data_IF_228475462872
#
_entry.id   IF_228475462872
#
_cell.length_a   1.000
_cell.length_b   1.000
_cell.length_c   1.000
_cell.angle_alpha   90.00
_cell.angle_beta   90.00
_cell.angle_gamma   90.00
#
_symmetry.space_group_name_H-M   'P 1'
#
loop_
_entity.id
_entity.type
_entity.pdbx_description
1 polymer ?
#
# COMPACT_ATOMS: atom_id res chain seq x y z
N UNK A 1 -60.96 29.48 40.83
CA UNK A 1 -60.30 28.33 39.73
C UNK A 1 -59.41 28.88 39.09
N UNK A 2 -57.90 29.15 40.02
CA UNK A 2 -56.80 27.86 40.00
C UNK A 2 -56.62 27.41 38.69
N UNK A 3 -55.16 27.47 38.35
CA UNK A 3 -53.93 27.25 39.05
C UNK A 3 -52.73 27.68 38.15
N UNK A 4 -51.76 28.41 38.98
CA UNK A 4 -50.14 28.05 38.60
C UNK A 4 -49.84 27.01 38.01
N UNK A 5 -48.58 27.48 37.07
CA UNK A 5 -47.55 27.23 37.02
C UNK A 5 -46.61 27.48 35.80
N UNK A 6 -45.91 28.21 36.32
CA UNK A 6 -44.63 28.14 35.25
C UNK A 6 -43.56 27.65 35.31
N UNK A 7 -42.76 26.31 34.61
CA UNK A 7 -41.31 26.06 34.94
C UNK A 7 -40.84 25.57 33.53
N UNK A 8 -40.02 26.41 33.40
CA UNK A 8 -39.02 26.02 32.29
C UNK A 8 -37.98 24.84 32.19
N UNK A 9 -37.87 24.25 31.25
CA UNK A 9 -37.09 23.11 30.69
C UNK A 9 -36.01 23.18 30.19
N UNK A 10 -34.94 23.32 29.49
CA UNK A 10 -34.02 23.61 28.80
C UNK A 10 -33.77 22.14 28.39
N UNK A 11 -33.14 22.71 27.08
CA UNK A 11 -32.57 21.60 26.22
C UNK A 11 -31.87 20.14 26.91
N UNK A 12 -32.47 19.18 26.39
CA UNK A 12 -31.53 17.93 25.50
C UNK A 12 -31.88 17.38 24.58
N UNK A 13 -30.54 18.37 23.76
CA UNK A 13 -30.04 17.43 22.28
C UNK A 13 -30.17 16.22 22.45
N UNK A 14 -30.60 15.05 21.87
CA UNK A 14 -29.89 13.83 21.65
C UNK A 14 -28.88 13.57 21.01
N UNK A 15 -27.42 13.23 21.40
CA UNK A 15 -26.19 13.14 20.60
C UNK A 15 -26.62 11.82 20.08
N UNK A 16 -26.56 12.07 18.38
CA UNK A 16 -26.27 10.30 17.84
C UNK A 16 -25.64 9.65 18.59
N UNK A 17 -25.86 8.65 18.52
CA UNK A 17 -25.19 7.31 19.30
C UNK A 17 -23.98 7.13 18.26
N UNK A 18 -22.82 6.74 18.78
CA UNK A 18 -21.97 6.05 17.57
C UNK A 18 -22.66 4.76 17.43
N UNK A 19 -22.27 4.17 16.60
CA UNK A 19 -22.81 2.62 16.41
C UNK A 19 -23.87 1.87 15.26
N UNK A 20 -23.64 2.23 14.11
CA UNK A 20 -23.56 1.79 12.90
C UNK A 20 -22.75 1.74 12.13
N UNK A 21 -21.80 1.08 11.80
CA UNK A 21 -20.98 0.88 10.56
C UNK A 21 -22.04 0.30 9.39
N UNK A 22 -22.35 0.76 8.86
CA UNK A 22 -23.64 0.20 7.81
C UNK A 22 -23.30 -1.44 7.40
N UNK A 23 -24.23 -2.42 7.84
CA UNK A 23 -24.40 -3.78 7.43
C UNK A 23 -23.97 -3.80 5.66
N UNK A 24 -24.69 -3.02 4.89
CA UNK A 24 -24.73 -2.77 3.34
C UNK A 24 -23.10 -2.79 3.10
N UNK A 25 -21.96 -1.72 3.98
CA UNK A 25 -20.81 -1.51 3.89
C UNK A 25 -19.55 -3.02 3.40
N UNK A 26 -20.13 -3.35 4.87
CA UNK A 26 -19.13 -4.43 5.41
C UNK A 26 -19.75 -5.76 4.10
N UNK A 27 -21.09 -6.04 3.85
CA UNK A 27 -20.97 -6.59 2.69
C UNK A 27 -20.89 -6.32 1.37
N UNK A 28 -20.58 -4.80 0.50
CA UNK A 28 -20.11 -4.77 -0.15
C UNK A 28 -18.20 -5.17 -0.74
N UNK A 29 -17.90 -4.74 1.24
CA UNK A 29 -16.58 -4.97 0.74
C UNK A 29 -16.08 -6.36 1.29
N UNK A 30 -16.99 -7.40 1.47
CA UNK A 30 -16.78 -8.93 1.53
C UNK A 30 -16.56 -9.33 0.17
N UNK A 31 -18.03 -8.85 -1.01
CA UNK A 31 -18.17 -9.05 -2.29
C UNK A 31 -16.98 -8.82 -3.22
N UNK A 32 -15.96 -7.63 -2.84
CA UNK A 32 -15.26 -7.05 -3.48
C UNK A 32 -14.06 -7.92 -3.06
N UNK A 33 -13.63 -8.21 -2.04
CA UNK A 33 -13.09 -9.38 -1.59
C UNK A 33 -12.95 -10.61 -2.57
N UNK A 34 -14.01 -11.12 -2.31
CA UNK A 34 -14.12 -12.38 -3.12
C UNK A 34 -13.75 -12.43 -4.86
N UNK A 35 -14.44 -10.82 -5.29
CA UNK A 35 -13.88 -10.51 -6.35
C UNK A 35 -12.40 -10.40 -6.69
N UNK A 36 -11.40 -9.85 -5.76
CA UNK A 36 -10.31 -9.64 -5.95
C UNK A 36 -9.37 -10.88 -5.94
N UNK A 37 -9.95 -11.97 -5.19
CA UNK A 37 -9.21 -13.05 -4.88
C UNK A 37 -9.93 -14.29 -6.13
N UNK A 38 -10.58 -14.13 -6.73
CA UNK A 38 -11.18 -14.61 -7.51
C UNK A 38 -10.19 -14.36 -8.96
N UNK A 39 -10.21 -12.92 -9.09
CA UNK A 39 -8.91 -12.50 -10.30
C UNK A 39 -7.44 -12.39 -10.23
N UNK A 40 -7.15 -12.57 -8.51
CA UNK A 40 -5.72 -13.04 -7.86
C UNK A 40 -5.04 -14.44 -8.20
N UNK A 41 -6.13 -15.21 -8.44
CA UNK A 41 -6.02 -16.73 -8.32
C UNK A 41 -5.64 -16.95 -9.72
N UNK A 42 -5.88 -15.97 -11.27
CA UNK A 42 -5.93 -15.99 -12.70
C UNK A 42 -4.45 -15.33 -12.84
N UNK A 43 -3.87 -14.61 -11.91
CA UNK A 43 -2.78 -13.79 -12.27
C UNK A 43 -1.60 -14.31 -11.10
N UNK A 44 -1.54 -14.95 -10.42
CA UNK A 44 -0.58 -15.03 -8.98
C UNK A 44 0.26 -15.81 -9.58
N UNK A 45 0.65 -16.33 -10.50
CA UNK A 45 1.97 -17.51 -11.44
C UNK A 45 2.86 -16.24 -11.96
N UNK A 46 1.92 -15.19 -12.36
CA UNK A 46 2.44 -13.95 -13.10
C UNK A 46 3.28 -13.09 -12.01
N UNK A 47 2.16 -13.11 -11.15
CA UNK A 47 2.93 -11.89 -10.13
C UNK A 47 3.93 -12.64 -9.58
N UNK A 48 3.93 -14.21 -8.86
CA UNK A 48 4.79 -14.68 -8.25
C UNK A 48 6.34 -14.58 -9.12
N UNK A 49 6.04 -14.49 -10.34
CA UNK A 49 7.71 -14.33 -11.57
C UNK A 49 7.97 -13.12 -11.06
N UNK A 50 7.15 -11.58 -11.16
CA UNK A 50 7.52 -10.25 -10.69
C UNK A 50 8.17 -10.02 -9.43
N UNK A 51 7.63 -10.91 -8.30
CA UNK A 51 7.98 -10.96 -7.15
C UNK A 51 9.66 -11.84 -6.91
N UNK A 52 9.85 -12.85 -7.71
CA UNK A 52 11.24 -13.71 -7.97
C UNK A 52 12.04 -12.23 -8.84
N UNK A 53 11.38 -11.26 -9.45
CA UNK A 53 12.69 -10.54 -9.94
C UNK A 53 13.21 -9.36 -9.11
N UNK A 54 12.21 -8.99 -8.74
CA UNK A 54 12.53 -8.16 -7.27
C UNK A 54 13.43 -8.46 -6.04
N UNK A 55 13.03 -9.58 -5.09
CA UNK A 55 12.99 -10.29 -4.33
C UNK A 55 13.18 -11.73 -4.50
N UNK A 56 14.36 -12.70 -4.97
CA UNK A 56 14.68 -13.97 -5.84
C UNK A 56 14.74 -15.16 -4.58
N UNK A 57 14.78 -14.24 -3.20
CA UNK A 57 15.08 -15.35 -2.38
C UNK A 57 13.02 -15.57 -1.52
N UNK A 58 12.39 -14.85 -1.93
CA UNK A 58 11.39 -14.81 -1.40
C UNK A 58 10.44 -15.78 -2.02
N UNK A 59 9.86 -16.16 -1.13
CA UNK A 59 8.56 -17.71 -0.65
C UNK A 59 7.22 -17.45 -1.06
N UNK A 60 6.73 -17.72 -1.92
CA UNK A 60 5.19 -16.89 -1.97
C UNK A 60 4.36 -17.14 -0.58
N UNK A 61 5.40 -17.40 0.76
CA UNK A 61 4.55 -17.41 1.56
C UNK A 61 4.36 -16.20 2.56
N UNK A 62 5.45 -15.57 1.53
CA UNK A 62 5.65 -14.16 2.15
C UNK A 62 4.36 -12.88 1.43
N UNK A 63 3.19 -13.32 0.81
CA UNK A 63 2.27 -12.39 0.76
C UNK A 63 1.64 -12.55 1.81
N UNK A 64 0.31 -11.30 2.16
CA UNK A 64 -0.27 -11.20 3.26
C UNK A 64 -1.54 -10.94 2.23
N UNK A 65 -2.31 -11.25 3.21
CA UNK A 65 -3.91 -11.14 3.21
C UNK A 65 -4.07 -10.05 2.39
N UNK A 66 -5.45 -10.17 1.49
CA UNK A 66 -6.16 -8.76 0.96
C UNK A 66 -6.01 -7.77 2.46
N UNK A 67 -6.93 -8.07 3.44
CA UNK A 67 -7.89 -7.45 3.99
C UNK A 67 -6.07 -6.88 4.90
N UNK A 68 -5.21 -7.93 5.43
CA UNK A 68 -4.18 -6.90 5.98
C UNK A 68 -3.82 -6.24 4.85
N UNK A 69 -3.33 -6.47 3.72
CA UNK A 69 -2.96 -5.57 2.76
C UNK A 69 -3.57 -4.05 2.68
N UNK A 70 -5.35 -3.75 2.79
CA UNK A 70 -5.93 -2.84 3.37
C UNK A 70 -5.71 -2.41 4.52
N UNK A 71 -6.10 -2.91 5.36
CA UNK A 71 -5.41 -2.37 7.08
C UNK A 71 -4.12 -1.40 6.66
N UNK A 72 -2.58 -2.06 6.07
CA UNK A 72 -1.37 -1.32 6.01
C UNK A 72 -1.89 -0.46 5.51
N UNK A 73 -2.53 -0.41 4.39
CA UNK A 73 -2.76 1.02 3.46
C UNK A 73 -3.36 2.01 3.72
N UNK A 74 -4.39 1.66 4.57
CA UNK A 74 -5.10 2.69 5.93
C UNK A 74 -4.19 3.41 6.61
N UNK A 75 -3.55 2.21 7.23
CA UNK A 75 -2.58 2.93 8.52
C UNK A 75 -1.45 3.90 7.85
N UNK A 76 -0.85 3.06 6.85
CA UNK A 76 0.25 3.97 5.75
C UNK A 76 -0.18 5.70 5.83
N UNK A 77 -1.91 5.44 4.78
CA UNK A 77 -2.00 6.62 4.67
C UNK A 77 -2.55 7.88 5.76
N UNK A 78 -2.64 7.37 7.10
CA UNK A 78 -2.90 7.97 7.91
C UNK A 78 -1.57 8.31 8.38
N UNK A 79 -0.80 8.05 8.29
CA UNK A 79 0.65 8.19 8.91
C UNK A 79 1.58 9.20 8.44
N UNK A 80 1.50 8.74 7.00
CA UNK A 80 2.24 9.41 5.54
C UNK A 80 1.94 11.09 5.54
N UNK A 81 0.74 11.66 6.20
CA UNK A 81 0.41 12.99 6.22
C UNK A 81 1.09 13.74 7.01
N UNK A 82 2.06 13.26 8.17
CA UNK A 82 3.21 13.62 8.92
C UNK A 82 4.54 13.38 8.53
N UNK A 83 4.67 12.56 7.50
CA UNK A 83 6.16 12.36 6.61
C UNK A 83 6.66 13.65 5.81
N UNK A 84 7.74 14.03 5.62
CA UNK A 84 8.25 14.72 5.17
C UNK A 84 8.09 13.78 3.72
N UNK A 85 7.70 14.62 2.20
CA UNK A 85 7.60 14.06 0.91
C UNK A 85 8.97 15.04 0.03
N UNK A 86 9.68 13.81 -1.00
CA UNK A 86 10.57 14.18 -1.62
C UNK A 86 10.40 13.36 -2.93
N UNK A 87 10.50 14.03 -4.04
CA UNK A 87 10.28 14.14 -5.21
C UNK A 87 11.36 14.55 -6.30
N UNK A 88 11.75 13.38 -6.92
CA UNK A 88 12.88 13.47 -8.14
C UNK A 88 12.30 12.26 -9.76
N UNK A 89 12.97 12.89 -10.82
CA UNK A 89 12.39 12.07 -11.56
C UNK A 89 13.98 11.26 -12.44
N UNK A 90 14.02 10.08 -12.85
CA UNK A 90 15.26 9.54 -12.63
C UNK A 90 15.17 8.70 -14.77
N UNK A 91 16.19 8.73 -15.04
CA UNK A 91 16.05 7.78 -16.53
C UNK A 91 16.48 6.72 -15.45
N UNK A 92 15.90 5.11 -16.38
CA UNK A 92 15.85 3.56 -15.74
C UNK A 92 17.07 3.53 -15.30
N UNK A 93 18.50 3.62 -15.90
CA UNK A 93 19.67 3.42 -15.99
C UNK A 93 20.01 3.77 -14.32
N UNK A 94 19.40 5.00 -13.66
CA UNK A 94 20.24 5.18 -12.26
C UNK A 94 19.27 4.17 -11.03
N UNK A 95 18.27 3.17 -11.90
CA UNK A 95 17.27 2.87 -10.81
C UNK A 95 18.57 2.13 -9.81
N UNK A 96 19.31 1.89 -10.41
CA UNK A 96 20.30 0.38 -9.51
C UNK A 96 21.20 1.42 -8.41
N UNK A 97 20.96 2.54 -8.26
CA UNK A 97 21.49 3.47 -7.00
C UNK A 97 20.36 3.42 -6.27
N UNK A 98 18.91 3.64 -6.56
CA UNK A 98 17.46 3.51 -5.86
C UNK A 98 17.23 2.23 -4.88
N UNK A 99 17.68 1.67 -5.68
CA UNK A 99 17.93 -0.04 -5.28
C UNK A 99 18.79 -0.41 -4.10
N UNK A 100 20.07 0.33 -4.48
CA UNK A 100 20.29 0.10 -3.37
C UNK A 100 20.13 1.18 -1.91
N UNK A 101 19.85 2.42 -2.17
CA UNK A 101 19.64 3.06 -1.00
C UNK A 101 17.92 2.01 -0.37
N UNK A 102 17.61 1.53 -0.84
CA UNK A 102 15.68 0.75 -0.49
C UNK A 102 16.95 -0.52 0.30
N UNK A 103 17.76 -1.26 -0.27
CA UNK A 103 18.73 -2.23 0.45
C UNK A 103 18.84 -2.22 1.53
N UNK A 104 19.72 -0.71 1.92
CA UNK A 104 20.53 -0.03 3.21
C UNK A 104 19.08 1.04 3.74
N UNK A 105 17.93 1.13 3.49
CA UNK A 105 16.88 2.07 4.98
C UNK A 105 16.25 0.78 4.78
N UNK A 106 15.46 -0.23 3.98
CA UNK A 106 14.55 -1.22 4.47
C UNK A 106 15.03 -2.82 5.17
N UNK A 107 16.56 -2.24 5.87
CA UNK A 107 16.70 -3.46 6.62
C UNK A 107 16.33 -4.17 7.69
N UNK A 108 14.79 -3.94 8.18
CA UNK A 108 13.99 -4.07 9.53
C UNK A 108 13.23 -4.83 8.76
N UNK A 109 13.30 -5.25 7.55
CA UNK A 109 11.96 -5.44 6.86
C UNK A 109 11.04 -4.55 6.07
N UNK A 110 9.84 -4.81 4.84
CA UNK A 110 9.38 -4.05 4.28
C UNK A 110 8.15 -4.86 3.83
N UNK A 111 6.92 -3.91 3.15
CA UNK A 111 6.01 -4.45 2.55
C UNK A 111 6.06 -3.58 1.34
N UNK A 112 6.04 -4.92 0.34
CA UNK A 112 6.15 -4.20 -1.52
C UNK A 112 5.28 -4.49 -2.29
N UNK A 113 4.67 -3.59 -2.68
CA UNK A 113 3.26 -3.46 -3.50
C UNK A 113 4.18 -3.67 -4.97
N UNK A 114 3.54 -4.37 -5.84
CA UNK A 114 3.99 -4.38 -7.33
C UNK A 114 2.74 -4.21 -8.28
N UNK A 115 3.00 -3.07 -9.22
CA UNK A 115 2.07 -2.86 -10.49
C UNK A 115 0.73 -2.65 -9.22
N UNK A 116 -0.68 -2.99 -10.13
CA UNK A 116 -1.69 -3.41 -9.51
C UNK A 116 -1.90 -4.44 -9.18
N UNK A 117 -0.82 -5.89 -9.25
CA UNK A 117 -1.01 -7.22 -9.04
C UNK A 117 -1.61 -7.15 -7.32
N UNK A 118 -0.84 -6.40 -6.27
CA UNK A 118 -1.66 -6.71 -5.38
C UNK A 118 -2.53 -6.51 -4.88
N UNK A 119 -3.73 -5.50 -5.65
CA UNK A 119 -5.18 -5.24 -5.37
C UNK A 119 -5.59 -6.68 -5.29
N UNK A 120 -5.11 -7.61 -6.41
CA UNK A 120 -5.69 -8.96 -6.21
C UNK A 120 -4.94 -9.95 -5.36
N UNK A 121 -3.42 -10.23 -5.42
CA UNK A 121 -2.83 -10.86 -4.57
C UNK A 121 -2.56 -11.04 -3.47
N UNK A 122 -3.06 -9.45 -2.82
CA UNK A 122 -1.84 -8.75 -1.69
C UNK A 122 -0.54 -8.42 -1.63
N UNK A 123 0.02 -7.53 -0.84
CA UNK A 123 1.67 -7.11 -1.10
C UNK A 123 1.92 -8.17 0.19
N UNK A 124 3.55 -8.07 -0.58
CA UNK A 124 4.70 -9.02 -0.31
C UNK A 124 5.18 -8.34 0.79
N UNK A 125 5.08 -9.23 2.16
CA UNK A 125 6.44 -8.74 3.34
C UNK A 125 7.48 -9.30 3.46
N UNK A 126 8.43 -8.61 3.72
CA UNK A 126 9.74 -9.39 3.32
C UNK A 126 10.56 -8.69 4.39
N UNK A 127 11.75 -10.12 5.09
CA UNK A 127 12.10 -10.15 6.55
C UNK A 127 13.23 -9.36 6.42
N UNK A 128 14.25 -8.92 7.42
CA UNK A 128 15.09 -8.71 8.04
C UNK A 128 16.63 -9.03 6.79
N UNK A 129 16.27 -9.99 6.73
CA UNK A 129 17.41 -10.91 5.77
C UNK A 129 17.35 -10.95 4.29
N UNK A 130 16.49 -9.97 3.60
CA UNK A 130 16.04 -10.38 2.29
C UNK A 130 17.59 -9.80 1.29
N UNK A 131 17.35 -10.29 0.11
CA UNK A 131 18.23 -9.62 -0.76
C UNK A 131 17.27 -9.00 -1.86
N UNK A 132 17.66 -7.33 -2.43
CA UNK A 132 17.08 -6.84 -3.68
C UNK A 132 17.67 -7.72 -4.72
N UNK A 133 17.59 -7.70 -5.79
CA UNK A 133 17.88 -8.01 -7.29
C UNK A 133 18.30 -6.76 -7.37
N UNK A 134 19.90 -6.46 -7.27
CA UNK A 134 20.58 -5.44 -8.17
C UNK A 134 20.22 -5.58 -9.57
N UNK A 135 20.21 -6.07 -10.40
CA UNK A 135 19.67 -5.97 -11.48
C UNK A 135 18.35 -6.66 -12.12
N UNK A 136 17.49 -6.14 -11.55
CA UNK A 136 16.29 -5.43 -11.33
C UNK A 136 16.35 -4.15 -12.28
N UNK A 137 15.52 -4.35 -13.64
CA UNK A 137 14.97 -3.52 -14.99
C UNK A 137 13.11 -3.34 -15.04
N UNK A 138 13.05 -2.26 -14.97
CA UNK A 138 11.54 -2.31 -15.10
C UNK A 138 11.42 -2.42 -16.94
N UNK A 139 10.12 -2.39 -17.33
CA UNK A 139 10.14 -3.16 -18.47
C UNK A 139 9.64 -4.65 -18.98
N UNK A 140 10.65 -5.44 -18.41
CA UNK A 140 10.54 -7.29 -18.97
C UNK A 140 9.15 -7.36 -18.07
N UNK A 141 8.96 -7.42 -17.14
CA UNK A 141 7.85 -8.02 -15.94
C UNK A 141 7.18 -7.27 -15.13
N UNK A 142 7.74 -6.25 -15.01
CA UNK A 142 7.14 -5.04 -13.84
C UNK A 142 7.43 -3.88 -14.91
N UNK A 143 6.08 -3.42 -14.68
CA UNK A 143 6.04 -2.56 -15.94
C UNK A 143 5.55 -0.74 -15.63
N UNK A 144 4.89 -0.89 -14.48
CA UNK A 144 4.29 0.21 -13.68
C UNK A 144 5.35 0.57 -12.45
N UNK A 145 4.73 -0.10 -11.49
CA UNK A 145 4.73 0.86 -9.87
C UNK A 145 5.39 -0.31 -9.05
N UNK A 146 6.61 0.21 -8.28
CA UNK A 146 7.09 -0.05 -7.14
C UNK A 146 6.91 0.48 -5.91
N UNK A 147 6.60 -0.22 -4.55
CA UNK A 147 6.26 0.99 -3.50
C UNK A 147 6.54 -0.18 -2.33
N UNK A 148 7.50 0.46 -1.68
CA UNK A 148 8.22 -0.06 -0.61
C UNK A 148 8.19 0.76 1.05
N UNK A 149 7.49 0.19 1.63
CA UNK A 149 6.28 0.56 3.52
C UNK A 149 7.45 -0.21 4.16
N UNK A 150 8.17 0.78 4.63
CA UNK A 150 9.18 0.44 6.24
C UNK A 150 7.73 -0.43 7.04
N UNK A 151 8.06 -1.74 7.97
CA UNK A 151 7.44 -2.10 9.10
C UNK A 151 7.22 -1.20 9.94
N UNK A 152 7.62 0.02 10.32
CA UNK A 152 7.07 1.10 11.16
C UNK A 152 6.36 1.94 10.40
N UNK A 153 6.17 2.15 9.43
CA UNK A 153 5.51 2.76 8.27
C UNK A 153 5.76 4.54 8.52
N UNK A 154 7.49 4.44 8.58
CA UNK A 154 7.88 5.64 8.71
C UNK A 154 8.58 6.04 8.18
N UNK A 155 8.94 5.52 6.71
CA UNK A 155 9.54 5.50 5.43
C UNK A 155 9.20 4.93 4.47
N UNK A 156 8.84 5.51 2.82
CA UNK A 156 8.29 4.62 2.11
C UNK A 156 8.96 5.34 0.71
N UNK A 157 8.96 4.50 -0.22
CA UNK A 157 9.18 4.87 -1.46
C UNK A 157 8.46 4.44 -2.31
N UNK A 158 8.03 5.20 -3.48
CA UNK A 158 7.34 4.68 -4.95
C UNK A 158 7.94 5.43 -5.94
N UNK A 159 8.00 4.37 -6.87
CA UNK A 159 8.77 4.03 -8.11
C UNK A 159 7.83 4.09 -9.50
N UNK A 160 7.17 5.34 -9.89
CA UNK A 160 6.21 4.96 -10.96
C UNK A 160 7.51 4.71 -12.33
N UNK A 161 6.89 3.89 -12.89
CA UNK A 161 8.10 4.15 -14.00
C UNK A 161 6.87 4.14 -15.66
N UNK A 162 7.24 5.03 -16.68
CA UNK A 162 6.25 4.80 -17.60
C UNK A 162 7.00 5.16 -19.14
N UNK A 163 6.21 5.45 -19.84
CA UNK A 163 6.92 6.03 -21.52
C UNK A 163 6.16 7.24 -22.02
N UNK A 164 7.00 8.28 -21.91
CA UNK A 164 6.61 9.40 -23.27
C UNK A 164 7.45 10.00 -23.70
N UNK A 165 6.52 10.13 -25.26
CA UNK A 165 7.73 10.35 -26.23
C UNK A 165 8.44 9.21 -26.76
N UNK A 166 8.49 8.13 -26.50
CA UNK A 166 9.47 6.89 -26.67
C UNK A 166 10.41 7.43 -25.50
N UNK A 167 10.71 8.30 -24.55
CA UNK A 167 11.23 7.87 -23.56
C UNK A 167 10.83 7.73 -22.16
N UNK A 168 11.68 6.89 -21.74
CA UNK A 168 11.21 5.95 -20.26
C UNK A 168 11.69 6.56 -19.17
N UNK A 169 10.59 6.77 -18.23
CA UNK A 169 11.46 7.61 -17.09
C UNK A 169 11.00 6.77 -15.93
N UNK A 170 11.35 6.95 -14.39
CA UNK A 170 10.83 6.79 -13.69
C UNK A 170 10.69 7.94 -12.46
N UNK A 171 9.76 8.56 -11.72
CA UNK A 171 9.28 8.93 -11.20
C UNK A 171 8.93 8.26 -9.70
N UNK A 172 10.48 9.15 -8.65
CA UNK A 172 10.21 8.81 -7.48
C UNK A 172 9.72 9.42 -6.43
N UNK A 173 9.12 9.13 -5.48
CA UNK A 173 8.70 9.93 -4.74
C UNK A 173 8.97 8.99 -2.92
N UNK A 174 9.79 9.70 -2.25
CA UNK A 174 10.60 9.02 -1.03
C UNK A 174 9.56 9.68 0.44
N UNK A 175 9.52 9.28 1.38
CA UNK A 175 8.80 9.67 2.22
C UNK A 175 9.43 9.18 3.44
N UNK A 176 9.73 10.36 4.21
CA UNK A 176 10.62 10.13 5.63
C UNK A 176 10.16 11.54 6.74
N UNK A 177 10.59 10.64 7.91
CA UNK A 177 10.35 11.66 9.20
C UNK A 177 11.59 12.39 8.83
#
# INVERSE_FOLDING_TARGET
MTTEDQKSQIQKAKRPTEGAMNNSDTSAYRKALLYRRANGRKIISSHLHKVAEICPSSDHKNLISLEETDSLLVEFNSRRTALLEFRRRISPHEIQEVLETISKTYKGGAYIFIDEDWRYCGALRIAESWMINKEFRFGPKIINDLIFIDVGMEKAISLDYFEINGDTLVDVIEWEQ
#
